data_IF_732505619073
#
_entry.id   IF_732505619073
#
_cell.length_a   1.000
_cell.length_b   1.000
_cell.length_c   1.000
_cell.angle_alpha   90.00
_cell.angle_beta   90.00
_cell.angle_gamma   90.00
#
_symmetry.space_group_name_H-M   'P 1'
#
loop_
_entity.id
_entity.type
_entity.pdbx_description
1 polymer ?
#
# COMPACT_ATOMS: atom_id res chain seq x y z
N UNK A 1 -8.89 8.39 -27.08
CA UNK A 1 -9.90 8.29 -26.27
C UNK A 1 -9.05 7.10 -24.91
N UNK A 2 -8.69 7.94 -24.15
CA UNK A 2 -7.75 7.06 -22.90
C UNK A 2 -8.57 6.20 -22.14
N UNK A 3 -8.16 5.66 -21.65
CA UNK A 3 -8.82 4.02 -20.80
C UNK A 3 -8.87 4.63 -19.27
N UNK A 4 -8.66 5.84 -19.11
CA UNK A 4 -8.47 6.67 -17.63
C UNK A 4 -9.86 7.43 -17.98
N UNK A 5 -9.94 8.30 -18.89
CA UNK A 5 -11.02 8.56 -18.99
C UNK A 5 -12.09 7.91 -19.19
N UNK A 6 -11.87 6.40 -19.58
CA UNK A 6 -12.64 5.47 -19.81
C UNK A 6 -13.24 4.84 -18.34
N UNK A 7 -11.90 4.67 -17.60
CA UNK A 7 -12.15 4.46 -16.41
C UNK A 7 -12.90 5.16 -15.21
N UNK A 8 -12.57 6.56 -15.43
CA UNK A 8 -13.55 7.50 -14.83
C UNK A 8 -14.80 7.57 -15.27
N UNK A 9 -15.32 7.59 -17.06
CA UNK A 9 -16.06 7.41 -17.39
C UNK A 9 -16.76 6.31 -17.23
N UNK A 10 -16.70 5.34 -17.18
CA UNK A 10 -16.98 4.12 -16.78
C UNK A 10 -17.29 3.96 -15.62
N UNK A 11 -17.02 4.54 -14.40
CA UNK A 11 -17.67 4.57 -13.45
C UNK A 11 -18.46 6.00 -12.90
N UNK A 12 -18.40 7.25 -14.20
CA UNK A 12 -19.20 8.14 -14.01
C UNK A 12 -19.88 8.59 -15.34
N UNK A 13 -19.99 7.92 -16.74
CA UNK A 13 -20.96 8.41 -17.78
C UNK A 13 -21.69 6.63 -17.86
N UNK A 14 -22.71 7.37 -18.87
CA UNK A 14 -23.67 6.47 -18.94
C UNK A 14 -24.19 5.25 -20.04
N UNK A 15 -24.72 4.37 -20.22
CA UNK A 15 -23.99 2.86 -20.79
C UNK A 15 -24.30 3.43 -22.20
N UNK A 16 -23.54 2.10 -22.85
CA UNK A 16 -23.08 2.07 -24.20
C UNK A 16 -24.38 1.00 -24.49
N UNK A 17 -25.78 1.12 -25.53
CA UNK A 17 -25.81 0.45 -26.10
C UNK A 17 -25.90 -1.47 -26.32
N UNK A 18 -24.53 -1.58 -26.23
CA UNK A 18 -24.41 -3.20 -26.80
C UNK A 18 -24.18 -3.90 -25.20
N UNK A 19 -24.11 -3.15 -24.57
CA UNK A 19 -23.08 -3.75 -22.72
C UNK A 19 -24.91 -3.77 -22.52
N UNK A 20 -26.05 -3.71 -22.39
CA UNK A 20 -27.52 -3.93 -22.12
C UNK A 20 -27.35 -5.81 -22.33
N UNK A 21 -27.08 -6.47 -23.37
CA UNK A 21 -27.28 -7.70 -23.30
C UNK A 21 -26.73 -8.56 -22.23
N UNK A 22 -25.36 -8.20 -21.83
CA UNK A 22 -24.73 -8.78 -20.99
C UNK A 22 -24.83 -8.58 -19.75
N UNK A 23 -25.38 -7.17 -19.27
CA UNK A 23 -25.79 -6.66 -17.92
C UNK A 23 -27.13 -7.96 -17.49
N UNK A 24 -28.23 -8.37 -18.63
CA UNK A 24 -29.24 -8.74 -18.35
C UNK A 24 -28.87 -10.29 -17.34
N UNK A 25 -27.94 -10.90 -18.00
CA UNK A 25 -27.25 -12.28 -17.71
C UNK A 25 -26.95 -11.77 -16.63
N UNK A 26 -26.05 -10.98 -16.28
CA UNK A 26 -25.08 -10.70 -14.44
C UNK A 26 -25.81 -10.11 -13.81
N UNK A 27 -27.23 -9.18 -14.22
CA UNK A 27 -27.45 -8.43 -12.85
C UNK A 27 -27.65 -9.73 -11.92
N UNK A 28 -28.49 -10.94 -12.50
CA UNK A 28 -29.21 -11.93 -11.43
C UNK A 28 -28.10 -12.46 -10.27
N UNK A 29 -26.80 -12.60 -10.10
CA UNK A 29 -25.68 -13.07 -10.15
C UNK A 29 -26.00 -12.46 -8.69
N UNK A 30 -26.05 -13.79 -7.41
CA UNK A 30 -26.07 -13.09 -6.20
C UNK A 30 -25.11 -12.34 -5.60
N UNK A 31 -24.85 -11.61 -4.51
CA UNK A 31 -23.91 -10.22 -4.42
C UNK A 31 -22.56 -10.85 -3.93
N UNK A 32 -22.78 -12.06 -3.11
CA UNK A 32 -21.53 -13.03 -2.79
C UNK A 32 -20.56 -13.39 -4.08
N UNK A 33 -21.50 -13.91 -4.80
CA UNK A 33 -21.25 -14.59 -6.24
C UNK A 33 -20.11 -13.36 -7.15
N UNK A 34 -21.00 -12.19 -6.89
CA UNK A 34 -19.98 -11.13 -7.68
C UNK A 34 -18.73 -11.33 -6.71
N UNK A 35 -18.70 -10.90 -5.46
CA UNK A 35 -17.44 -10.57 -4.82
C UNK A 35 -16.38 -11.91 -4.88
N UNK A 36 -17.27 -13.08 -4.97
CA UNK A 36 -16.27 -14.37 -5.28
C UNK A 36 -15.50 -13.97 -7.01
N UNK A 37 -16.38 -13.32 -7.91
CA UNK A 37 -15.67 -12.90 -9.25
C UNK A 37 -14.54 -12.14 -9.16
N UNK A 38 -14.94 -10.83 -8.30
CA UNK A 38 -14.53 -9.90 -7.95
C UNK A 38 -12.56 -10.42 -7.46
N UNK A 39 -13.08 -11.24 -6.62
CA UNK A 39 -11.35 -12.14 -5.53
C UNK A 39 -10.51 -12.24 -6.93
N UNK A 40 -10.84 -12.87 -7.90
CA UNK A 40 -9.79 -13.20 -8.81
C UNK A 40 -9.73 -12.41 -10.15
N UNK A 41 -9.92 -10.94 -9.89
CA UNK A 41 -9.68 -10.05 -10.98
C UNK A 41 -8.48 -9.30 -10.44
N UNK A 42 -7.66 -8.65 -11.00
CA UNK A 42 -7.04 -7.41 -10.95
C UNK A 42 -7.60 -6.06 -10.99
N UNK A 43 -7.28 -5.04 -10.04
CA UNK A 43 -8.41 -3.68 -10.22
C UNK A 43 -8.45 -3.28 -11.23
N UNK A 44 -7.93 -3.76 -12.00
CA UNK A 44 -8.57 -2.55 -13.34
C UNK A 44 -9.73 -3.47 -13.83
N UNK A 45 -9.67 -4.80 -13.97
CA UNK A 45 -10.58 -5.75 -14.78
C UNK A 45 -12.27 -5.31 -13.41
N UNK A 46 -11.92 -5.68 -12.01
CA UNK A 46 -13.05 -4.77 -11.35
C UNK A 46 -13.37 -3.64 -11.58
N UNK A 47 -12.73 -2.69 -11.44
CA UNK A 47 -12.97 -1.53 -12.31
C UNK A 47 -13.86 -1.74 -13.63
N UNK A 48 -13.81 -2.21 -14.12
CA UNK A 48 -14.05 -2.68 -15.55
C UNK A 48 -15.75 -3.18 -15.50
N UNK A 49 -15.76 -3.91 -14.72
CA UNK A 49 -17.13 -4.57 -14.46
C UNK A 49 -18.25 -3.75 -13.96
N UNK A 50 -17.69 -2.42 -13.20
CA UNK A 50 -18.39 -1.50 -12.53
C UNK A 50 -19.59 -0.75 -13.80
N UNK A 51 -19.14 -0.96 -15.21
CA UNK A 51 -20.39 -0.67 -16.19
C UNK A 51 -20.94 -1.77 -16.51
N UNK A 52 -20.98 -2.50 -16.14
CA UNK A 52 -21.51 -3.77 -16.52
C UNK A 52 -23.51 -3.51 -16.25
N UNK A 53 -23.59 -3.10 -14.99
CA UNK A 53 -24.59 -2.34 -14.31
C UNK A 53 -24.41 -1.70 -12.56
N UNK A 54 -25.59 -1.34 -12.20
CA UNK A 54 -25.36 -0.31 -11.30
C UNK A 54 -24.99 -1.17 -9.42
N UNK A 55 -25.52 -2.74 -10.13
CA UNK A 55 -25.34 -3.45 -8.97
C UNK A 55 -23.53 -4.03 -8.85
N UNK A 56 -22.99 -4.53 -10.31
CA UNK A 56 -21.25 -4.55 -10.32
C UNK A 56 -20.62 -3.08 -9.75
N UNK A 57 -21.49 -2.03 -10.13
CA UNK A 57 -20.60 -0.56 -9.45
C UNK A 57 -20.30 -0.77 -8.10
N UNK A 58 -21.61 -0.95 -6.96
CA UNK A 58 -21.88 -1.22 -6.26
C UNK A 58 -20.80 -1.94 -5.35
N UNK A 59 -21.05 -3.02 -5.95
CA UNK A 59 -19.69 -4.01 -5.29
C UNK A 59 -18.33 -3.79 -5.65
N UNK A 60 -17.93 -3.08 -6.66
CA UNK A 60 -16.85 -3.18 -7.00
C UNK A 60 -16.04 -2.02 -5.89
N UNK A 61 -17.07 -0.60 -5.67
CA UNK A 61 -16.85 0.60 -4.27
C UNK A 61 -16.98 -0.60 -3.10
N UNK A 62 -17.25 -1.92 -2.88
CA UNK A 62 -17.37 -2.05 -1.34
C UNK A 62 -16.17 -3.35 -1.90
N UNK A 63 -15.53 -3.36 -3.19
CA UNK A 63 -14.23 -4.39 -2.90
C UNK A 63 -13.46 -4.31 -1.80
N UNK A 64 -13.21 -5.21 -0.60
CA UNK A 64 -12.20 -5.29 0.81
C UNK A 64 -10.74 -4.96 0.39
N UNK A 65 -10.30 -4.96 -0.71
CA UNK A 65 -8.93 -5.42 -1.06
C UNK A 65 -8.61 -4.13 -2.37
N UNK A 66 -8.28 -3.14 -2.31
CA UNK A 66 -7.97 -2.08 -3.38
C UNK A 66 -6.13 -1.95 -3.52
N UNK A 67 -5.82 -3.02 -4.63
CA UNK A 67 -4.66 -2.69 -5.01
C UNK A 67 -4.05 -2.64 -5.70
N UNK A 68 -3.19 -1.71 -5.40
CA UNK A 68 -2.32 -0.96 -6.72
C UNK A 68 -1.07 -0.59 -6.79
N UNK A 69 -0.47 -1.94 -6.94
CA UNK A 69 0.43 -2.16 -7.05
C UNK A 69 1.52 -1.79 -8.47
N UNK A 70 2.53 -2.38 -8.20
CA UNK A 70 3.61 -1.51 -10.06
C UNK A 70 3.09 -2.67 -11.21
N UNK A 71 2.23 -3.75 -10.80
CA UNK A 71 1.71 -4.38 -12.03
C UNK A 71 0.55 -3.63 -12.59
N UNK A 72 -0.19 -2.93 -11.43
CA UNK A 72 -1.77 -2.31 -11.92
C UNK A 72 -0.95 -1.06 -12.46
N UNK A 73 0.31 -0.26 -11.85
CA UNK A 73 0.45 0.83 -13.52
C UNK A 73 0.90 0.26 -14.18
N UNK A 74 1.75 -0.61 -14.37
CA UNK A 74 2.55 -0.96 -15.72
C UNK A 74 1.22 -1.43 -17.03
N UNK A 75 0.43 -2.05 -16.27
CA UNK A 75 -1.27 -2.14 -17.16
C UNK A 75 -1.95 -1.04 -17.46
N UNK A 76 -1.81 0.07 -16.50
CA UNK A 76 -2.53 0.82 -16.84
C UNK A 76 -2.10 2.25 -17.42
N UNK A 77 -0.72 1.53 -17.87
CA UNK A 77 0.34 2.81 -18.34
C UNK A 77 0.06 1.95 -20.13
N UNK A 78 -0.07 0.72 -19.84
CA UNK A 78 0.07 0.02 -21.38
C UNK A 78 -1.28 0.44 -21.92
N UNK A 79 -2.75 0.57 -21.57
CA UNK A 79 -3.48 1.21 -22.02
C UNK A 79 -3.72 2.73 -22.28
N UNK A 80 -2.66 3.21 -22.09
CA UNK A 80 -2.59 4.92 -22.22
C UNK A 80 -2.03 5.37 -23.75
N UNK A 81 -2.56 5.89 -24.25
CA UNK A 81 -1.76 6.45 -25.54
C UNK A 81 -0.98 7.48 -25.35
N UNK A 82 0.60 6.81 -24.66
CA UNK A 82 1.10 8.26 -24.29
C UNK A 82 2.75 8.14 -25.03
N UNK A 83 3.42 9.34 -25.29
CA UNK A 83 4.69 9.29 -25.75
C UNK A 83 5.73 8.48 -24.69
N UNK A 84 7.03 8.29 -25.23
CA UNK A 84 7.58 7.93 -24.02
C UNK A 84 8.87 8.54 -23.11
N UNK A 85 8.06 9.83 -23.72
CA UNK A 85 8.98 10.91 -22.49
C UNK A 85 8.08 11.70 -21.41
N UNK A 86 7.22 11.36 -21.42
CA UNK A 86 6.20 11.77 -20.09
C UNK A 86 5.82 10.87 -19.48
N UNK A 87 6.20 10.26 -18.06
CA UNK A 87 4.74 9.23 -17.62
C UNK A 87 3.50 10.07 -16.62
N UNK A 88 3.04 9.71 -16.68
CA UNK A 88 1.68 10.28 -16.21
C UNK A 88 1.35 10.07 -14.37
N UNK A 89 2.37 9.73 -13.63
CA UNK A 89 2.01 9.39 -12.51
C UNK A 89 0.86 10.50 -11.32
N UNK A 90 0.79 11.80 -11.96
CA UNK A 90 -0.68 12.24 -11.70
C UNK A 90 -1.31 12.07 -11.90
N UNK A 91 -1.51 11.51 -12.83
CA UNK A 91 -3.12 11.41 -13.63
C UNK A 91 -3.38 9.73 -13.73
N UNK A 92 -2.25 8.84 -12.59
CA UNK A 92 -2.45 7.38 -11.88
C UNK A 92 -3.16 8.01 -10.60
N UNK A 93 -1.73 9.03 -10.28
CA UNK A 93 -2.55 8.94 -8.44
C UNK A 93 -4.07 9.76 -8.56
N UNK A 94 -4.32 10.70 -9.57
CA UNK A 94 -5.68 10.98 -9.68
C UNK A 94 -7.06 10.44 -9.76
N UNK A 95 -6.59 9.46 -10.59
CA UNK A 95 -7.70 7.86 -10.58
C UNK A 95 -8.03 7.28 -9.48
N UNK A 96 -6.50 7.19 -8.55
CA UNK A 96 -6.90 6.66 -7.14
C UNK A 96 -7.66 7.48 -6.79
N UNK A 97 -7.65 8.74 -6.04
CA UNK A 97 -7.99 9.26 -5.68
C UNK A 97 -9.49 9.72 -5.68
N UNK A 98 -10.23 9.21 -6.78
CA UNK A 98 -11.36 9.68 -7.62
C UNK A 98 -11.72 8.15 -7.05
N UNK A 99 -11.32 7.02 -7.02
CA UNK A 99 -11.62 5.68 -6.39
C UNK A 99 -12.06 5.67 -5.37
N UNK A 100 -11.16 6.13 -3.95
CA UNK A 100 -11.05 6.50 -2.87
C UNK A 100 -12.10 7.42 -2.50
N UNK A 101 -12.55 8.49 -3.54
CA UNK A 101 -13.47 9.03 -3.07
C UNK A 101 -15.18 8.50 -3.26
N UNK A 102 -15.20 7.73 -4.14
CA UNK A 102 -16.39 6.97 -4.28
C UNK A 102 -16.51 5.74 -3.29
N UNK A 103 -15.43 5.44 -2.29
CA UNK A 103 -15.29 4.33 -1.87
C UNK A 103 -16.72 3.91 -0.86
N UNK A 104 -17.29 2.70 -0.88
CA UNK A 104 -18.70 2.90 -0.13
C UNK A 104 -18.37 1.18 1.24
N UNK A 105 -17.42 0.68 0.95
CA UNK A 105 -16.74 -0.48 1.38
C UNK A 105 -16.10 -0.94 3.32
N UNK A 106 -16.54 -1.34 3.53
CA UNK A 106 -15.25 -1.70 4.34
C UNK A 106 -13.88 -2.51 4.46
N UNK A 107 -12.85 -1.45 4.18
CA UNK A 107 -11.47 -1.62 3.58
C UNK A 107 -10.72 -2.28 4.39
N UNK A 108 -10.28 -3.97 3.86
CA UNK A 108 -9.62 -4.10 4.69
C UNK A 108 -7.43 -3.87 4.27
N UNK A 109 -7.38 -4.38 2.47
CA UNK A 109 -6.47 -4.09 2.44
C UNK A 109 -6.07 -3.04 1.61
N UNK A 110 -5.07 -1.89 1.75
CA UNK A 110 -4.88 -0.79 0.87
C UNK A 110 -2.97 -1.35 0.01
N UNK A 111 -3.14 -1.21 -1.03
CA UNK A 111 -1.52 -1.17 -1.96
C UNK A 111 -1.60 0.03 -2.27
N UNK A 112 -0.50 0.99 -2.72
CA UNK A 112 0.19 1.99 -3.21
C UNK A 112 1.18 1.86 -3.65
N UNK A 113 1.55 1.60 -5.01
CA UNK A 113 2.88 2.14 -5.81
C UNK A 113 2.88 3.39 -6.29
N UNK A 114 4.31 4.06 -6.12
CA UNK A 114 4.23 5.36 -6.22
C UNK A 114 5.36 5.08 -7.12
N UNK A 115 5.24 5.41 -8.68
CA UNK A 115 6.25 5.01 -9.93
C UNK A 115 7.20 6.06 -9.81
N UNK A 116 8.21 5.45 -10.10
CA UNK A 116 9.50 6.73 -10.38
C UNK A 116 9.18 7.96 -11.77
N UNK A 117 9.60 8.48 -10.54
CA UNK A 117 9.66 10.18 -11.13
C UNK A 117 10.61 10.85 -11.66
N UNK A 118 11.23 11.09 -12.76
CA UNK A 118 12.91 12.08 -12.99
C UNK A 118 12.61 13.42 -12.23
N UNK A 119 11.59 13.75 -11.94
CA UNK A 119 11.46 15.21 -11.57
C UNK A 119 10.08 15.49 -11.06
N UNK A 120 9.56 15.49 -9.63
CA UNK A 120 8.84 15.39 -8.74
C UNK A 120 7.97 16.97 -8.82
N UNK A 121 6.99 16.84 -9.62
CA UNK A 121 6.41 18.54 -9.86
C UNK A 121 5.54 18.57 -8.80
N UNK A 122 4.11 17.32 -8.29
CA UNK A 122 3.31 17.44 -7.20
C UNK A 122 3.12 15.96 -6.76
N UNK A 123 3.64 14.76 -6.89
CA UNK A 123 3.22 13.57 -6.94
C UNK A 123 3.17 13.71 -5.00
N UNK A 124 3.70 14.38 -4.41
CA UNK A 124 3.75 14.15 -2.69
C UNK A 124 2.60 14.62 -2.52
N UNK A 125 2.07 15.73 -2.31
CA UNK A 125 0.90 15.92 -1.95
C UNK A 125 -0.44 15.00 -2.42
N UNK A 126 -0.58 14.44 -3.89
CA UNK A 126 -1.53 13.37 -4.00
C UNK A 126 -0.97 12.17 -3.41
N UNK A 127 0.31 11.63 -3.06
CA UNK A 127 -0.14 10.70 -2.22
C UNK A 127 -0.23 10.90 -0.63
N UNK A 128 0.46 11.62 -0.24
CA UNK A 128 -0.15 12.17 1.41
C UNK A 128 -1.69 12.15 1.04
N UNK A 129 -2.41 12.72 0.15
CA UNK A 129 -3.94 13.02 -0.24
C UNK A 129 -4.40 11.61 0.01
N UNK A 130 -4.15 10.61 -0.78
CA UNK A 130 -4.45 9.29 -0.95
C UNK A 130 -3.95 8.59 0.41
N UNK A 131 -3.14 8.58 1.24
CA UNK A 131 -2.91 7.62 1.85
C UNK A 131 -3.74 8.54 3.56
N UNK A 132 -4.01 9.72 3.29
CA UNK A 132 -5.20 10.43 4.36
C UNK A 132 -6.52 9.75 4.28
N UNK A 133 -6.98 9.49 3.39
CA UNK A 133 -8.57 8.86 2.88
C UNK A 133 -8.43 7.76 2.81
N UNK A 134 -7.52 6.97 3.35
CA UNK A 134 -7.47 5.75 3.79
C UNK A 134 -7.96 5.43 4.79
N UNK A 135 -9.13 4.49 4.79
CA UNK A 135 -9.79 4.31 6.24
C UNK A 135 -9.05 4.10 7.41
N UNK A 136 -9.03 4.28 8.18
CA UNK A 136 -8.47 4.18 9.93
C UNK A 136 -8.40 2.64 9.97
N UNK A 137 -9.39 1.78 9.76
CA UNK A 137 -9.79 0.18 9.83
C UNK A 137 -9.46 -0.46 9.48
N UNK A 138 -8.68 -0.32 8.29
CA UNK A 138 -7.47 -0.93 7.38
C UNK A 138 -6.74 -1.64 8.27
N UNK A 139 -6.95 -3.39 7.94
CA UNK A 139 -6.07 -4.45 8.18
C UNK A 139 -4.21 -4.34 8.15
N UNK A 140 -4.34 -4.25 6.74
CA UNK A 140 -3.04 -4.16 5.75
C UNK A 140 -2.73 -3.09 4.69
N UNK A 141 -1.78 -2.32 5.60
CA UNK A 141 -1.31 -1.19 4.80
C UNK A 141 0.19 -1.27 4.06
N UNK A 142 0.30 -0.75 2.26
CA UNK A 142 1.36 -0.89 1.82
C UNK A 142 1.24 -0.24 1.36
N UNK A 143 2.53 1.10 0.86
CA UNK A 143 3.03 1.91 0.38
C UNK A 143 4.28 1.59 -0.07
N UNK A 144 4.66 1.72 -1.07
CA UNK A 144 5.73 1.44 -1.96
C UNK A 144 6.24 2.69 -2.92
N UNK A 145 7.20 3.38 -2.61
CA UNK A 145 7.50 4.45 -3.30
C UNK A 145 8.69 3.99 -4.23
N UNK A 146 8.82 4.46 -5.56
CA UNK A 146 10.13 3.94 -6.28
C UNK A 146 10.32 5.48 -6.53
N UNK A 147 9.96 6.57 -6.58
CA UNK A 147 10.11 7.60 -6.78
C UNK A 147 11.53 8.32 -5.94
N UNK A 148 12.36 8.86 -6.45
CA UNK A 148 13.69 9.50 -5.95
C UNK A 148 13.53 9.92 -4.84
N UNK A 149 12.87 11.12 -4.57
CA UNK A 149 12.67 11.20 -3.02
C UNK A 149 12.11 10.78 -1.92
N UNK A 150 12.01 10.35 -0.88
CA UNK A 150 11.81 9.46 0.44
C UNK A 150 10.10 10.17 0.62
N UNK A 151 9.11 9.97 0.39
CA UNK A 151 7.72 10.18 0.39
C UNK A 151 7.30 10.09 1.55
N UNK A 152 7.64 11.58 2.70
CA UNK A 152 6.82 12.00 3.83
C UNK A 152 5.32 11.41 4.15
N UNK A 153 5.16 10.66 5.15
CA UNK A 153 3.38 10.13 5.35
C UNK A 153 3.45 10.53 6.25
N UNK A 154 2.04 11.70 6.57
CA UNK A 154 1.74 11.62 8.15
C UNK A 154 0.63 10.50 8.14
N UNK A 155 0.95 9.61 8.54
CA UNK A 155 0.17 8.44 8.82
C UNK A 155 -0.65 9.00 10.28
N UNK A 156 -1.83 8.66 10.07
CA UNK A 156 -2.68 8.88 11.45
C UNK A 156 -2.74 7.70 12.08
N UNK A 157 -3.45 7.77 13.30
CA UNK A 157 -4.00 6.42 14.25
C UNK A 157 -4.92 5.23 12.85
N UNK A 158 -4.02 3.72 12.87
CA UNK A 158 -4.61 3.06 12.11
C UNK A 158 -4.85 1.88 13.38
N UNK A 159 -6.23 1.89 14.04
CA UNK A 159 -6.34 1.04 15.07
C UNK A 159 -6.02 -0.04 14.63
N UNK A 160 -6.80 -0.60 13.64
CA UNK A 160 -7.11 -2.15 13.25
C UNK A 160 -5.83 -2.76 12.55
N UNK A 161 -4.63 -2.13 12.32
CA UNK A 161 -3.99 -2.46 11.25
C UNK A 161 -2.73 -3.52 11.76
N UNK A 162 -2.86 -4.71 11.48
CA UNK A 162 -1.80 -5.81 12.05
C UNK A 162 -0.64 -5.74 10.91
N UNK A 163 -0.80 -5.41 9.63
CA UNK A 163 0.45 -5.60 8.90
C UNK A 163 0.54 -4.10 8.04
N UNK A 164 1.76 -3.76 8.67
CA UNK A 164 2.44 -2.35 7.69
C UNK A 164 3.77 -2.50 6.87
N UNK A 165 3.93 -2.04 5.56
CA UNK A 165 4.90 -2.35 4.56
C UNK A 165 4.62 -1.09 4.08
N UNK A 166 6.50 -0.39 4.41
CA UNK A 166 6.76 0.75 4.06
C UNK A 166 8.24 0.86 3.20
N UNK A 167 7.79 1.31 2.00
CA UNK A 167 9.23 1.63 0.92
C UNK A 167 9.51 2.46 0.64
N UNK A 168 10.53 3.11 0.75
CA UNK A 168 11.25 4.33 0.54
C UNK A 168 9.80 5.54 0.99
N UNK A 169 9.89 5.17 2.22
CA UNK A 169 9.08 6.74 3.02
C UNK A 169 9.11 6.86 4.16
N UNK A 170 9.26 7.97 4.71
CA UNK A 170 8.98 8.46 5.95
C UNK A 170 8.16 8.66 6.96
N UNK A 171 8.15 8.19 7.72
CA UNK A 171 6.58 8.82 8.82
C UNK A 171 6.97 10.35 9.54
N UNK A 172 6.21 11.12 9.15
CA UNK A 172 6.01 12.80 9.62
C UNK A 172 5.57 12.75 11.41
N UNK A 173 4.55 11.59 11.76
CA UNK A 173 4.22 11.53 13.20
C UNK A 173 5.56 10.61 13.79
N UNK A 174 5.67 11.14 15.11
CA UNK A 174 6.66 10.53 15.95
C UNK A 174 5.76 9.30 16.21
N UNK A 175 6.21 7.94 15.61
CA UNK A 175 5.64 6.80 15.34
C UNK A 175 5.16 6.36 17.02
N UNK A 176 3.79 7.14 17.69
CA UNK A 176 3.54 6.77 19.49
C UNK A 176 2.93 5.50 19.06
N UNK A 177 3.11 4.50 20.24
CA UNK A 177 2.75 3.19 20.33
C UNK A 177 1.43 3.46 20.40
N UNK A 178 0.13 4.67 20.26
CA UNK A 178 -1.32 4.11 19.81
C UNK A 178 -1.01 3.99 18.33
N UNK A 179 -0.35 4.89 17.57
CA UNK A 179 -0.42 4.75 16.41
C UNK A 179 -1.06 3.58 15.43
N UNK A 180 -0.35 2.15 16.01
CA UNK A 180 -0.99 0.63 15.46
C UNK A 180 -0.83 -0.12 16.72
N UNK A 181 -1.76 -0.01 17.38
CA UNK A 181 -2.13 -0.88 18.72
C UNK A 181 -2.28 -2.38 18.30
N UNK A 182 -2.87 -2.67 17.29
CA UNK A 182 -2.39 -4.38 16.85
C UNK A 182 -1.75 -4.53 15.90
N UNK A 183 -0.46 -3.99 15.11
CA UNK A 183 0.35 -4.10 14.62
C UNK A 183 1.39 -5.37 14.86
N UNK A 184 1.24 -6.78 14.50
CA UNK A 184 1.67 -7.49 14.42
C UNK A 184 3.34 -8.09 13.41
N UNK A 185 3.34 -7.34 12.35
CA UNK A 185 4.11 -7.62 11.05
C UNK A 185 4.19 -6.08 10.22
N UNK A 186 5.98 -5.81 10.62
CA UNK A 186 6.27 -4.51 9.74
C UNK A 186 7.28 -4.68 8.80
N UNK A 187 7.11 -4.30 7.95
CA UNK A 187 8.39 -4.49 6.48
C UNK A 187 8.66 -2.56 6.38
N UNK A 188 10.07 -2.60 6.39
CA UNK A 188 10.62 -1.24 6.44
C UNK A 188 12.14 -1.57 5.34
N UNK A 189 11.60 -1.35 4.10
CA UNK A 189 12.51 -0.83 2.80
C UNK A 189 13.31 0.12 2.63
N UNK A 190 14.16 0.27 2.31
CA UNK A 190 14.84 1.67 2.29
C UNK A 190 14.55 2.77 2.72
N UNK A 191 14.34 2.63 3.97
CA UNK A 191 13.75 4.20 4.99
C UNK A 191 15.18 4.30 5.34
N UNK A 192 15.05 5.46 6.09
CA UNK A 192 16.25 6.00 7.06
C UNK A 192 15.64 5.86 8.40
N UNK A 193 16.27 4.81 9.02
CA UNK A 193 15.68 4.73 10.59
C UNK A 193 16.42 5.89 11.40
N UNK A 194 15.74 6.92 11.94
CA UNK A 194 15.92 7.54 12.62
C UNK A 194 15.77 7.36 14.40
N UNK A 195 16.93 8.45 15.10
CA UNK A 195 16.66 7.85 16.58
C UNK A 195 15.03 7.90 17.18
N UNK A 196 14.19 8.62 16.64
CA UNK A 196 13.05 8.59 16.73
C UNK A 196 12.30 7.82 16.46
N UNK A 197 12.18 7.29 15.31
CA UNK A 197 12.29 5.64 14.48
C UNK A 197 12.56 4.41 15.45
N UNK A 198 13.83 4.61 16.46
CA UNK A 198 13.85 3.66 17.01
C UNK A 198 13.29 3.70 18.32
N UNK A 199 12.87 4.81 18.61
CA UNK A 199 12.47 4.68 19.97
C UNK A 199 10.84 4.17 19.99
N UNK A 200 10.71 4.33 18.81
CA UNK A 200 8.97 4.13 18.27
C UNK A 200 9.21 2.51 18.15
N UNK A 201 9.71 1.97 17.39
CA UNK A 201 10.33 0.23 17.38
C UNK A 201 10.56 0.00 18.83
N UNK A 202 10.87 0.09 19.50
CA UNK A 202 11.29 -0.23 20.77
C UNK A 202 9.96 -0.88 21.33
N UNK A 203 8.92 0.57 21.21
CA UNK A 203 7.87 0.34 21.99
C UNK A 203 6.77 -0.14 21.19
N UNK A 204 6.96 -0.98 20.01
CA UNK A 204 6.11 -1.74 19.35
C UNK A 204 6.32 -2.90 18.99
N UNK A 205 7.83 -2.63 19.23
CA UNK A 205 8.56 -4.66 19.03
C UNK A 205 8.36 -5.41 19.93
N UNK A 206 7.71 -5.28 20.99
CA UNK A 206 7.26 -6.14 22.22
C UNK A 206 5.46 -6.79 21.63
N UNK A 207 5.21 -6.59 20.41
CA UNK A 207 4.39 -6.78 20.30
C UNK A 207 4.27 -6.99 18.67
N UNK A 208 5.37 -7.10 18.32
CA UNK A 208 5.42 -7.80 16.56
C UNK A 208 5.79 -8.79 16.59
N UNK A 209 5.27 -9.91 15.52
CA UNK A 209 5.80 -11.71 15.42
C UNK A 209 6.84 -10.94 14.38
N UNK A 210 6.61 -10.12 13.70
CA UNK A 210 7.70 -10.29 12.69
C UNK A 210 7.75 -8.80 12.10
N UNK A 211 9.14 -8.77 12.18
CA UNK A 211 9.81 -7.44 11.68
C UNK A 211 11.06 -7.58 10.63
N UNK A 212 10.81 -7.32 9.09
CA UNK A 212 11.88 -7.25 7.70
C UNK A 212 12.34 -5.56 7.85
N UNK A 213 13.42 -5.57 7.60
CA UNK A 213 14.25 -4.74 7.65
C UNK A 213 15.02 -4.47 5.90
N UNK A 214 14.84 -4.22 4.85
CA UNK A 214 15.72 -4.16 3.92
C UNK A 214 16.40 -3.03 3.06
N UNK A 215 17.66 -2.78 3.31
CA UNK A 215 18.28 -1.12 2.78
C UNK A 215 18.14 0.04 3.53
N UNK A 216 17.90 -0.51 4.62
CA UNK A 216 17.54 0.80 5.78
C UNK A 216 19.17 1.11 6.08
N UNK A 217 19.20 2.59 6.34
CA UNK A 217 20.11 3.18 6.87
C UNK A 217 19.56 4.71 7.77
N UNK A 218 20.89 4.95 8.58
CA UNK A 218 20.96 5.90 9.47
C UNK A 218 20.93 6.21 10.70
N UNK A 219 20.90 4.70 11.18
CA UNK A 219 21.83 4.43 12.38
C UNK A 219 23.16 4.72 12.62
N UNK A 220 23.33 5.22 13.81
CA UNK A 220 24.99 5.48 13.90
C UNK A 220 25.27 3.82 14.62
N UNK A 221 26.15 3.72 13.90
CA UNK A 221 26.43 1.86 14.21
C UNK A 221 27.00 1.80 15.33
N UNK A 222 27.15 3.31 16.38
CA UNK A 222 27.72 2.71 17.99
C UNK A 222 26.81 2.76 19.14
N UNK A 223 25.21 3.62 18.42
CA UNK A 223 24.72 4.34 19.78
C UNK A 223 23.28 3.50 19.69
N UNK A 224 23.35 2.61 19.01
CA UNK A 224 21.49 2.65 18.92
C UNK A 224 20.92 0.67 19.04
N UNK A 225 20.37 0.35 19.89
CA UNK A 225 20.06 -1.26 20.36
C UNK A 225 18.81 -1.34 20.14
N UNK A 226 18.35 -1.85 19.27
CA UNK A 226 16.75 -2.70 19.07
C UNK A 226 16.66 -3.86 19.82
N UNK A 227 15.96 -4.01 21.16
CA UNK A 227 15.77 -5.61 21.56
C UNK A 227 14.54 -5.94 20.56
N UNK A 228 14.75 -7.31 20.34
CA UNK A 228 14.02 -8.10 19.02
C UNK A 228 13.64 -9.43 19.78
N UNK A 229 13.78 -9.79 20.84
CA UNK A 229 13.42 -10.91 21.85
C UNK A 229 12.20 -11.41 21.80
N UNK A 230 11.00 -10.48 21.60
CA UNK A 230 9.62 -10.63 21.45
C UNK A 230 9.47 -11.53 20.04
N UNK A 231 10.15 -11.20 18.98
CA UNK A 231 9.97 -11.46 17.99
C UNK A 231 9.78 -13.19 17.45
N UNK A 232 9.15 -13.94 16.45
CA UNK A 232 8.89 -14.80 16.09
C UNK A 232 10.05 -14.70 14.37
N UNK A 233 9.69 -13.78 14.00
CA UNK A 233 10.88 -13.73 12.58
C UNK A 233 11.44 -12.35 12.76
N UNK A 234 12.66 -12.78 12.19
CA UNK A 234 13.40 -11.66 11.85
C UNK A 234 14.47 -11.82 10.74
N UNK A 235 14.10 -10.60 9.72
CA UNK A 235 14.55 -10.66 8.14
C UNK A 235 15.65 -9.40 8.28
N UNK A 236 16.61 -9.56 7.95
CA UNK A 236 17.61 -7.72 7.77
C UNK A 236 18.78 -8.44 6.30
N UNK A 237 18.52 -7.48 5.74
CA UNK A 237 19.53 -7.18 4.17
C UNK A 237 19.92 -6.06 3.62
N UNK A 238 20.80 -5.92 3.36
CA UNK A 238 21.87 -4.80 3.31
C UNK A 238 21.39 -3.37 3.91
N UNK A 239 21.56 -3.69 5.66
CA UNK A 239 21.63 -2.75 6.42
C UNK A 239 22.50 -2.18 6.89
N UNK A 240 22.37 -0.95 7.29
CA UNK A 240 24.26 0.04 7.50
C UNK A 240 23.94 -0.15 9.32
N UNK A 241 23.72 -1.19 10.08
CA UNK A 241 23.24 -1.14 11.31
C UNK A 241 23.48 -2.47 11.57
N UNK A 242 23.52 -2.34 13.43
CA UNK A 242 23.84 -3.47 14.20
C UNK A 242 22.16 -3.90 14.80
N UNK A 243 21.54 -5.10 14.98
CA UNK A 243 20.41 -5.00 16.10
C UNK A 243 21.20 -5.90 17.16
N UNK A 244 20.58 -5.71 18.26
CA UNK A 244 21.15 -6.73 19.79
C UNK A 244 19.72 -7.81 20.04
N UNK A 245 20.23 -8.85 19.71
CA UNK A 245 19.53 -10.26 20.19
C UNK A 245 20.10 -9.89 21.73
N UNK A 246 18.88 -9.73 22.61
CA UNK A 246 18.81 -10.36 24.21
C UNK A 246 19.28 -11.39 24.00
N UNK A 247 19.42 -12.26 25.35
CA UNK A 247 20.01 -13.39 25.95
C UNK A 247 18.61 -14.47 25.73
N UNK A 248 17.41 -13.76 25.81
CA UNK A 248 15.98 -14.47 25.16
C UNK A 248 15.59 -14.48 24.13
N UNK A 249 16.28 -15.26 23.38
CA UNK A 249 15.45 -15.19 21.74
C UNK A 249 14.48 -16.50 21.63
N UNK A 250 14.12 -17.15 22.96
CA UNK A 250 13.63 -18.55 22.66
C UNK A 250 11.97 -18.41 21.88
N UNK A 251 11.75 -17.42 21.47
CA UNK A 251 10.78 -17.02 20.93
C UNK A 251 10.60 -17.08 19.04
N UNK A 252 12.08 -16.42 18.63
CA UNK A 252 12.69 -16.91 17.52
C UNK A 252 12.50 -17.79 16.63
N UNK A 253 11.87 -18.21 15.58
CA UNK A 253 11.56 -19.56 15.13
C UNK A 253 12.65 -19.10 13.75
N UNK A 254 12.82 -17.92 12.95
CA UNK A 254 13.18 -17.81 11.85
C UNK A 254 13.99 -16.42 12.16
N UNK A 255 14.95 -16.41 11.40
CA UNK A 255 16.33 -15.34 11.37
C UNK A 255 16.68 -15.69 10.44
N UNK A 256 16.98 -14.25 9.26
CA UNK A 256 17.24 -14.30 8.66
C UNK A 256 18.51 -12.88 7.94
N UNK A 257 19.48 -13.06 7.88
CA UNK A 257 20.74 -11.62 7.76
C UNK A 257 21.57 -12.16 6.63
N UNK A 258 21.01 -10.96 5.93
CA UNK A 258 22.04 -10.56 4.34
C UNK A 258 22.94 -9.53 4.61
N UNK A 259 24.23 -10.51 5.17
CA UNK A 259 25.02 -9.70 4.74
C UNK A 259 25.77 -8.73 3.17
N UNK A 260 25.86 -7.86 3.09
CA UNK A 260 25.75 -7.02 1.92
C UNK A 260 27.58 -7.37 1.74
N UNK A 261 27.96 -8.01 0.82
CA UNK A 261 29.00 -8.35 -0.13
C UNK A 261 29.68 -6.83 -0.46
N UNK A 262 30.68 -6.65 0.04
CA UNK A 262 31.64 -5.16 -0.32
C UNK A 262 31.73 -5.32 -1.50
#
# INVERSE_FOLDING_TARGET
MSTIEELITIMSCRRPKQMAKLDRKTQYLPIDVKHLILQHLPIEEIARTSILCSQWRHVVYSHPNLIFDQNSYNHWLKNQCYTPFKLPVDEFLKSITQILSNYTGLLERFTLYVPYEEVWKNSHSLVRQIVSMVPKTITHLCVRNDAHDACQLKISFFKESTYLELDRCTILSRLRTTLFPKLTQLDLSRVCITRDLVHALERIVPRLERLRLRSCYGLDPDATTIDVSSLTELYMDKCCFYVLLSSDTSKLSSVTIGLDRH
#
